data_IF_132534048546
#
_entry.id   IF_132534048546
#
_cell.length_a   1.000
_cell.length_b   1.000
_cell.length_c   1.000
_cell.angle_alpha   90.00
_cell.angle_beta   90.00
_cell.angle_gamma   90.00
#
_symmetry.space_group_name_H-M   'P 1'
#
loop_
_entity.id
_entity.type
_entity.pdbx_description
1 polymer ?
#
# COMPACT_ATOMS: atom_id res chain seq x y z
N UNK A 1 -23.27 31.39 -13.94
CA UNK A 1 -22.42 30.79 -12.84
C UNK A 1 -21.12 31.32 -13.80
N UNK A 2 -20.53 32.77 -12.56
CA UNK A 2 -19.22 33.07 -13.39
C UNK A 2 -17.90 32.68 -12.85
N UNK A 3 -16.66 32.45 -13.55
CA UNK A 3 -15.44 31.87 -13.73
C UNK A 3 -14.49 32.16 -12.61
N UNK A 4 -13.97 30.83 -12.57
CA UNK A 4 -12.44 31.29 -12.33
C UNK A 4 -11.65 30.26 -13.17
N UNK A 5 -10.73 30.74 -14.37
CA UNK A 5 -9.89 30.57 -14.83
C UNK A 5 -8.43 30.55 -14.59
N UNK A 6 -7.57 29.47 -14.52
CA UNK A 6 -5.93 30.04 -14.64
C UNK A 6 -5.30 28.17 -15.00
N UNK A 7 -5.65 27.74 -15.60
CA UNK A 7 -4.47 27.07 -16.24
C UNK A 7 -3.75 27.40 -17.43
N UNK A 8 -2.72 28.20 -16.85
CA UNK A 8 -2.02 28.56 -17.74
C UNK A 8 -1.24 28.10 -19.03
N UNK A 9 -2.10 28.40 -20.35
CA UNK A 9 -1.45 27.48 -21.63
C UNK A 9 -0.28 28.51 -21.26
N UNK A 10 1.17 27.54 -21.75
CA UNK A 10 2.73 28.31 -22.18
C UNK A 10 2.49 27.28 -23.05
N UNK A 11 2.37 28.07 -24.32
CA UNK A 11 2.86 28.38 -25.53
C UNK A 11 4.49 28.73 -25.77
N UNK A 12 5.27 27.86 -25.70
CA UNK A 12 6.36 28.00 -26.32
C UNK A 12 6.58 27.05 -27.86
N UNK A 13 6.71 27.95 -28.62
CA UNK A 13 6.85 26.86 -30.18
C UNK A 13 8.47 26.64 -30.43
N UNK A 14 9.14 25.38 -30.28
CA UNK A 14 9.99 25.05 -31.47
C UNK A 14 10.01 23.44 -31.27
N UNK A 15 9.01 23.40 -32.33
CA UNK A 15 8.83 21.52 -32.39
C UNK A 15 9.56 20.56 -31.36
N UNK A 16 8.82 21.29 -30.25
CA UNK A 16 9.09 19.84 -29.07
C UNK A 16 7.68 19.21 -29.28
N UNK A 17 8.41 17.67 -29.35
CA UNK A 17 7.24 16.92 -29.49
C UNK A 17 7.13 15.97 -27.91
N UNK A 18 6.11 16.09 -27.30
CA UNK A 18 4.84 16.26 -26.20
C UNK A 18 4.89 14.55 -26.19
N UNK A 19 6.14 13.90 -25.29
CA UNK A 19 5.29 12.83 -24.95
C UNK A 19 4.72 12.38 -23.77
N UNK A 20 3.81 12.52 -24.50
CA UNK A 20 2.31 12.55 -23.09
C UNK A 20 2.76 11.47 -22.10
N UNK A 21 3.24 12.13 -21.10
CA UNK A 21 3.26 11.42 -19.85
C UNK A 21 1.54 10.76 -19.17
N UNK A 22 1.49 9.58 -19.26
CA UNK A 22 0.26 8.52 -18.99
C UNK A 22 0.87 8.42 -17.00
N UNK A 23 -0.28 9.40 -16.64
CA UNK A 23 0.14 9.53 -15.32
C UNK A 23 -0.87 8.30 -14.70
N UNK A 24 -0.44 7.05 -14.65
CA UNK A 24 -1.04 5.87 -13.78
C UNK A 24 -0.96 6.40 -12.38
N UNK A 25 -1.90 6.91 -11.79
CA UNK A 25 -1.93 7.40 -10.24
C UNK A 25 -2.01 5.65 -9.59
N UNK A 26 -1.00 5.27 -9.35
CA UNK A 26 -1.23 3.77 -8.69
C UNK A 26 -1.80 4.48 -7.25
N UNK A 27 -2.85 4.31 -6.89
CA UNK A 27 -3.90 4.62 -5.75
C UNK A 27 -3.14 3.71 -4.70
N UNK A 28 -2.80 4.44 -3.47
CA UNK A 28 -2.22 3.93 -2.12
C UNK A 28 -2.21 3.15 -1.49
N UNK A 29 -3.86 2.60 -1.74
CA UNK A 29 -4.78 1.05 -1.30
C UNK A 29 -4.15 0.05 -1.75
N UNK A 30 -3.15 -0.06 -2.54
CA UNK A 30 -2.92 -1.56 -2.92
C UNK A 30 -1.23 -2.05 -2.47
N UNK A 31 -0.84 -1.45 -1.80
CA UNK A 31 0.43 -1.46 -0.78
C UNK A 31 0.14 -2.14 0.93
N UNK A 32 -0.82 -2.42 1.09
CA UNK A 32 -1.35 -2.50 2.48
C UNK A 32 -1.39 -3.83 2.81
N UNK A 33 -1.60 -4.87 1.65
CA UNK A 33 -1.19 -6.44 1.84
C UNK A 33 0.23 -6.98 2.69
N UNK A 34 0.08 -7.77 3.47
CA UNK A 34 1.27 -8.82 4.32
C UNK A 34 1.02 -9.62 4.19
N UNK A 35 2.14 -10.57 4.30
CA UNK A 35 1.77 -12.06 4.44
C UNK A 35 2.66 -11.97 5.91
N UNK A 36 1.95 -12.94 6.85
CA UNK A 36 2.28 -13.61 7.95
C UNK A 36 2.73 -14.79 8.18
N UNK A 37 4.08 -15.35 8.12
CA UNK A 37 4.27 -16.96 7.67
C UNK A 37 4.54 -17.55 9.58
N UNK A 38 3.97 -18.63 9.97
CA UNK A 38 5.06 -19.15 11.59
C UNK A 38 6.18 -18.97 10.90
N UNK A 39 6.94 -19.25 12.32
CA UNK A 39 7.98 -19.55 12.34
C UNK A 39 8.96 -20.85 11.72
N UNK A 40 7.60 -21.83 11.77
CA UNK A 40 8.21 -22.91 11.33
C UNK A 40 7.92 -23.64 9.85
N UNK A 41 7.30 -22.22 8.86
CA UNK A 41 7.15 -21.93 7.67
C UNK A 41 6.32 -22.97 7.51
N UNK A 42 5.40 -23.60 8.12
CA UNK A 42 4.00 -24.46 7.81
C UNK A 42 2.60 -23.89 7.37
N UNK A 43 2.57 -22.62 7.78
CA UNK A 43 1.51 -21.68 7.68
C UNK A 43 1.69 -20.14 7.09
N UNK A 44 0.56 -19.94 6.84
CA UNK A 44 0.80 -18.72 6.76
C UNK A 44 -0.57 -17.67 6.17
N UNK A 45 -0.49 -16.87 6.86
CA UNK A 45 -2.00 -15.69 6.46
C UNK A 45 -1.28 -14.37 6.15
N UNK A 46 -2.55 -14.16 4.81
CA UNK A 46 -2.41 -13.26 3.93
C UNK A 46 -3.14 -12.03 4.49
N UNK A 47 -3.21 -10.84 4.34
CA UNK A 47 -4.13 -9.68 4.91
C UNK A 47 -3.70 -8.28 4.79
N UNK A 48 -4.38 -7.53 4.41
CA UNK A 48 -4.16 -5.80 4.87
C UNK A 48 -4.10 -5.42 6.62
N UNK A 49 -2.79 -5.12 6.54
CA UNK A 49 -2.37 -4.29 7.70
C UNK A 49 -2.99 -3.29 7.88
N UNK A 50 -4.10 -3.57 8.94
CA UNK A 50 -5.36 -2.50 9.14
C UNK A 50 -3.84 -1.63 10.67
N UNK A 51 -3.40 -1.87 11.50
CA UNK A 51 -2.53 -1.58 12.39
C UNK A 51 -1.44 -2.97 13.63
N UNK A 52 0.15 -1.84 13.59
CA UNK A 52 0.70 -3.05 14.15
C UNK A 52 0.85 -2.05 15.96
N UNK A 53 0.90 -2.63 16.99
CA UNK A 53 0.98 -2.08 18.06
C UNK A 53 1.05 -3.21 19.05
N UNK A 54 1.99 -3.09 19.98
CA UNK A 54 1.85 -3.82 20.87
C UNK A 54 2.54 -5.25 20.92
N UNK A 55 3.36 -5.15 19.80
CA UNK A 55 3.62 -6.72 19.46
C UNK A 55 2.95 -7.79 19.04
N UNK A 56 1.75 -7.01 18.26
CA UNK A 56 0.78 -7.56 17.41
C UNK A 56 0.35 -6.80 16.31
N UNK A 57 -0.23 -7.79 14.81
CA UNK A 57 -0.45 -7.64 14.09
C UNK A 57 -1.85 -7.44 14.12
N UNK A 58 -2.72 -6.39 13.66
CA UNK A 58 -3.59 -6.79 13.45
C UNK A 58 -4.45 -6.65 11.72
N UNK A 59 -4.66 -7.45 11.45
CA UNK A 59 -5.06 -7.94 9.90
C UNK A 59 -6.22 -7.66 9.59
N UNK A 60 -7.21 -7.31 8.72
CA UNK A 60 -8.14 -7.98 7.74
C UNK A 60 -8.26 -8.60 6.62
N UNK A 61 -8.58 -10.05 6.78
CA UNK A 61 -8.35 -10.75 5.50
C UNK A 61 -9.87 -10.75 5.04
N UNK A 62 -9.78 -11.64 4.00
CA UNK A 62 -11.08 -11.75 3.42
C UNK A 62 -12.01 -12.80 4.06
N UNK A 63 -11.35 -13.71 4.60
CA UNK A 63 -11.90 -15.30 5.18
C UNK A 63 -12.35 -15.30 6.37
N UNK A 64 -11.19 -14.47 7.12
CA UNK A 64 -11.24 -14.60 8.60
C UNK A 64 -11.79 -12.99 9.07
N UNK A 65 -12.21 -12.30 8.49
CA UNK A 65 -12.14 -10.66 8.97
C UNK A 65 -10.76 -10.42 9.59
N UNK A 66 -10.86 -9.63 10.64
CA UNK A 66 -10.19 -8.86 11.83
C UNK A 66 -9.44 -9.99 12.06
N UNK A 67 -8.30 -10.28 12.71
CA UNK A 67 -7.34 -10.84 13.24
C UNK A 67 -6.37 -10.45 13.40
N UNK A 68 -6.00 -10.83 14.70
CA UNK A 68 -4.59 -10.71 15.79
C UNK A 68 -4.25 -11.74 15.52
N UNK A 69 -2.65 -11.00 15.77
CA UNK A 69 -1.35 -12.27 15.50
C UNK A 69 -0.06 -11.68 16.33
N UNK A 70 0.29 -12.49 17.41
CA UNK A 70 1.42 -11.98 17.99
C UNK A 70 2.51 -12.34 17.06
N UNK A 71 3.40 -11.31 16.84
CA UNK A 71 4.33 -11.18 16.14
C UNK A 71 5.62 -11.93 16.71
N UNK A 72 5.85 -12.24 18.20
CA UNK A 72 6.29 -13.42 17.98
C UNK A 72 6.10 -14.79 17.55
N UNK A 73 5.42 -15.03 16.80
CA UNK A 73 4.95 -16.24 15.98
C UNK A 73 5.47 -16.43 14.64
N UNK A 74 5.49 -15.08 14.39
CA UNK A 74 5.52 -15.13 12.43
C UNK A 74 6.77 -14.28 12.31
N UNK A 75 7.07 -14.67 10.80
CA UNK A 75 7.90 -13.81 9.87
C UNK A 75 7.17 -12.82 9.07
N UNK A 76 6.91 -11.68 9.28
CA UNK A 76 6.44 -10.90 8.47
C UNK A 76 7.15 -10.50 7.34
N UNK A 77 6.42 -10.37 5.74
CA UNK A 77 6.30 -10.28 4.14
C UNK A 77 5.97 -9.40 3.92
N UNK A 78 6.95 -8.39 3.14
CA UNK A 78 5.54 -6.80 2.50
C UNK A 78 6.62 -6.22 3.11
N UNK A 79 6.13 -5.13 1.88
CA UNK A 79 6.55 -3.95 1.78
C UNK A 79 5.86 -2.77 3.48
N UNK A 80 4.90 -2.90 4.19
CA UNK A 80 4.68 -2.34 5.64
C UNK A 80 4.88 -3.42 6.42
N UNK A 81 6.09 -4.26 6.36
CA UNK A 81 6.65 -5.24 7.71
C UNK A 81 6.91 -4.04 8.39
N UNK A 82 6.96 -3.90 9.88
CA UNK A 82 8.02 -3.11 10.68
C UNK A 82 9.40 -3.61 10.72
N UNK A 83 10.21 -2.57 11.20
CA UNK A 83 11.95 -2.70 10.90
C UNK A 83 12.31 -4.04 11.65
N UNK A 84 11.43 -4.21 13.01
CA UNK A 84 11.59 -4.97 14.36
C UNK A 84 10.74 -6.07 14.22
N UNK A 85 10.55 -6.46 13.52
CA UNK A 85 9.47 -8.39 12.46
C UNK A 85 10.42 -9.19 12.78
#
# INVERSE_FOLDING_TARGET
MKANLSVAAIAFGCAAGLLAINANAVTAAELQTIVLQTHDGQSSISGELIRYENNIYILLTEEMGRVQIHADTVVCHGALCPDHG
#
